data_IF_069847025502
#
_entry.id   IF_069847025502
#
_cell.length_a   1.000
_cell.length_b   1.000
_cell.length_c   1.000
_cell.angle_alpha   90.00
_cell.angle_beta   90.00
_cell.angle_gamma   90.00
#
_symmetry.space_group_name_H-M   'P 1'
#
loop_
_entity.id
_entity.type
_entity.pdbx_description
1 polymer ?
#
# COMPACT_ATOMS: atom_id res chain seq x y z
N UNK A 1 3.28 19.63 -13.30
CA UNK A 1 4.52 20.15 -12.85
C UNK A 1 5.10 19.03 -13.00
N UNK A 2 6.61 19.52 -12.98
CA UNK A 2 7.60 18.17 -13.07
C UNK A 2 8.29 17.75 -11.57
N UNK A 3 8.87 16.83 -11.02
CA UNK A 3 8.84 16.35 -9.86
C UNK A 3 10.43 17.05 -9.47
N UNK A 4 11.06 17.34 -10.17
CA UNK A 4 12.66 18.23 -9.64
C UNK A 4 12.08 19.51 -8.89
N UNK A 5 10.70 19.70 -9.39
CA UNK A 5 10.12 21.13 -9.22
C UNK A 5 9.40 20.87 -7.83
N UNK A 6 8.68 19.77 -7.82
CA UNK A 6 8.15 19.08 -6.89
C UNK A 6 9.13 19.48 -5.10
N UNK A 7 10.17 18.65 -5.64
CA UNK A 7 11.04 18.15 -4.66
C UNK A 7 11.72 19.63 -4.35
N UNK A 8 11.83 20.62 -5.24
CA UNK A 8 12.46 21.29 -4.91
C UNK A 8 11.56 22.26 -3.64
N UNK A 9 10.37 22.70 -4.35
CA UNK A 9 8.86 23.43 -3.28
C UNK A 9 9.11 23.15 -2.26
N UNK A 10 9.20 21.40 -2.08
CA UNK A 10 9.17 20.66 -0.76
C UNK A 10 10.07 21.06 0.51
N UNK A 11 11.08 21.05 -0.38
CA UNK A 11 12.40 21.05 0.38
C UNK A 11 12.54 22.91 0.94
N UNK A 12 11.84 23.46 -0.07
CA UNK A 12 12.15 25.00 0.37
C UNK A 12 10.88 25.32 2.18
N UNK A 13 9.85 24.56 1.93
CA UNK A 13 8.49 24.18 2.74
C UNK A 13 8.61 23.53 3.62
N UNK A 14 9.32 22.71 3.20
CA UNK A 14 9.62 21.48 4.73
C UNK A 14 10.46 21.13 5.79
N UNK A 15 12.09 22.14 4.97
CA UNK A 15 13.65 21.58 5.54
C UNK A 15 14.19 20.78 4.50
N UNK A 16 15.13 21.42 4.08
CA UNK A 16 16.13 20.32 3.05
C UNK A 16 16.70 18.85 3.58
N UNK A 17 16.24 18.32 4.63
CA UNK A 17 16.34 17.26 5.86
C UNK A 17 15.26 16.65 5.47
N UNK A 18 14.09 16.91 5.23
CA UNK A 18 12.60 16.54 5.33
C UNK A 18 12.86 15.35 4.63
N UNK A 19 11.62 14.17 4.95
CA UNK A 19 11.46 13.09 4.42
C UNK A 19 11.11 13.23 3.03
N UNK A 20 11.09 12.79 2.02
CA UNK A 20 10.50 12.93 0.88
C UNK A 20 9.33 12.19 0.56
N UNK A 21 8.12 12.45 -0.09
CA UNK A 21 7.13 11.39 -0.06
C UNK A 21 7.22 10.51 -1.02
N UNK A 22 6.52 9.18 -0.35
CA UNK A 22 6.73 7.82 -1.38
C UNK A 22 5.44 7.79 -2.29
N UNK A 23 5.48 7.86 -3.82
CA UNK A 23 4.59 7.99 -4.56
C UNK A 23 4.30 6.54 -5.09
N UNK A 24 3.25 6.30 -5.37
CA UNK A 24 2.49 4.72 -5.86
C UNK A 24 1.92 4.67 -7.40
N UNK A 25 2.59 3.39 -8.15
CA UNK A 25 1.19 3.63 -9.25
C UNK A 25 0.85 2.41 -9.39
N UNK A 26 0.09 2.00 -10.35
CA UNK A 26 -0.38 0.58 -10.93
C UNK A 26 0.03 0.77 -12.52
N UNK A 27 0.60 -0.67 -12.88
CA UNK A 27 0.72 -0.87 -13.92
C UNK A 27 0.85 -2.23 -14.68
N UNK A 28 0.95 -2.80 -15.56
CA UNK A 28 0.79 -4.08 -16.14
C UNK A 28 2.27 -4.85 -16.45
N UNK A 29 3.30 -4.30 -16.18
CA UNK A 29 4.70 -4.25 -16.31
C UNK A 29 5.49 -4.52 -14.81
N UNK A 30 6.78 -4.87 -14.30
CA UNK A 30 7.55 -5.25 -12.92
C UNK A 30 8.33 -4.18 -13.54
N UNK A 31 7.96 -2.60 -13.23
CA UNK A 31 9.44 -1.38 -13.49
C UNK A 31 10.26 -1.65 -12.53
N UNK A 32 10.37 -2.21 -11.87
CA UNK A 32 11.20 -2.33 -10.26
C UNK A 32 11.51 -3.58 -10.05
N UNK A 33 11.81 -4.04 -8.58
CA UNK A 33 12.44 -4.98 -8.06
C UNK A 33 11.08 -5.50 -7.52
N UNK A 34 10.74 -6.46 -7.88
CA UNK A 34 9.34 -7.67 -7.35
C UNK A 34 9.60 -8.20 -6.12
N UNK A 35 9.22 -7.63 -5.08
CA UNK A 35 9.39 -7.56 -3.64
C UNK A 35 8.50 -8.60 -2.89
N UNK A 36 8.48 -9.56 -2.17
CA UNK A 36 7.72 -10.32 -1.63
C UNK A 36 7.20 -9.70 0.00
N UNK A 37 6.08 -9.85 0.21
CA UNK A 37 6.02 -9.27 1.52
C UNK A 37 5.67 -9.83 2.45
N UNK A 38 6.16 -10.44 3.73
CA UNK A 38 5.43 -11.28 4.63
C UNK A 38 5.02 -10.17 5.67
N UNK A 39 3.70 -10.83 5.78
CA UNK A 39 2.79 -9.91 7.02
C UNK A 39 2.35 -8.93 6.51
N UNK A 40 2.56 -7.74 7.26
CA UNK A 40 2.18 -6.73 7.02
C UNK A 40 2.68 -5.89 6.15
N UNK A 41 1.66 -5.33 4.88
CA UNK A 41 2.26 -4.62 3.90
C UNK A 41 3.54 -3.28 3.93
N UNK A 42 2.48 -2.70 5.16
CA UNK A 42 3.59 -1.86 5.35
C UNK A 42 4.95 -1.68 5.92
N UNK A 43 5.55 -3.34 6.07
CA UNK A 43 7.03 -3.40 6.16
C UNK A 43 7.98 -2.97 5.16
N UNK A 44 7.45 -3.11 4.19
CA UNK A 44 8.49 -2.53 3.12
C UNK A 44 8.29 -1.18 2.86
N UNK A 45 7.42 -0.28 3.52
CA UNK A 45 7.62 0.94 2.71
C UNK A 45 8.92 1.66 3.55
N UNK A 46 10.02 1.13 5.18
CA UNK A 46 10.80 1.91 5.32
C UNK A 46 12.11 1.52 4.06
N UNK A 47 12.00 0.51 3.54
CA UNK A 47 13.25 0.11 2.55
C UNK A 47 12.75 1.51 1.17
N UNK A 48 11.60 1.41 0.95
CA UNK A 48 11.51 2.91 0.22
C UNK A 48 11.23 3.95 0.10
N UNK A 49 11.40 4.22 1.59
CA UNK A 49 11.68 5.67 2.03
C UNK A 49 13.40 5.71 2.37
N UNK A 50 13.58 4.62 2.20
CA UNK A 50 15.30 4.63 2.24
C UNK A 50 15.51 4.50 0.79
N UNK A 51 15.11 4.50 -0.01
CA UNK A 51 15.36 4.40 -1.87
C UNK A 51 15.04 3.42 -2.28
N UNK A 52 14.56 2.71 -1.91
CA UNK A 52 14.78 1.63 -2.80
C UNK A 52 13.34 1.62 -3.56
N UNK A 53 13.36 1.22 -4.41
CA UNK A 53 11.58 1.21 -5.34
C UNK A 53 11.36 -0.57 -5.58
N UNK A 54 9.95 -0.93 -5.54
CA UNK A 54 9.67 -2.25 -5.42
C UNK A 54 8.52 -2.24 -6.41
N UNK A 55 8.30 -3.46 -6.77
CA UNK A 55 7.49 -3.85 -7.74
C UNK A 55 5.99 -4.87 -6.45
N UNK A 56 5.04 -5.02 -6.47
CA UNK A 56 4.21 -5.83 -5.96
C UNK A 56 2.73 -6.55 -6.46
N UNK A 57 2.88 -7.59 -6.41
CA UNK A 57 1.33 -8.04 -7.14
C UNK A 57 0.66 -9.03 -6.21
N UNK A 58 -0.60 -9.69 -6.82
CA UNK A 58 -1.09 -10.04 -5.70
C UNK A 58 -0.91 -11.33 -4.89
N UNK A 59 0.45 -11.73 -5.73
CA UNK A 59 0.84 -13.25 -5.87
C UNK A 59 2.20 -12.72 -4.31
N UNK A 60 2.68 -11.78 -4.43
CA UNK A 60 3.62 -11.32 -3.58
C UNK A 60 3.08 -10.41 -2.20
N UNK A 61 1.91 -10.25 -1.98
CA UNK A 61 1.84 -9.33 -1.24
C UNK A 61 0.72 -10.38 -0.57
N UNK A 62 1.25 -11.18 0.86
CA UNK A 62 0.87 -12.07 1.94
C UNK A 62 -0.49 -12.11 2.63
N UNK A 63 -0.60 -10.79 3.23
CA UNK A 63 -1.38 -9.78 4.24
C UNK A 63 -2.95 -9.95 3.27
N UNK A 64 -3.80 -10.52 3.63
CA UNK A 64 -5.26 -10.62 3.03
C UNK A 64 -5.80 -9.47 3.01
N UNK A 65 -5.80 -8.45 4.01
CA UNK A 65 -6.19 -7.09 4.46
C UNK A 65 -4.99 -6.21 3.38
N UNK A 66 -3.92 -6.19 3.30
CA UNK A 66 -3.08 -5.43 2.68
C UNK A 66 -3.58 -5.48 0.88
N UNK A 67 -4.24 -6.88 0.41
CA UNK A 67 -4.41 -7.36 -0.84
C UNK A 67 -5.99 -6.82 -1.32
N UNK A 68 -6.61 -6.89 0.12
CA UNK A 68 -8.04 -6.18 -0.16
C UNK A 68 -7.81 -4.28 -0.40
N UNK A 69 -6.97 -4.09 0.54
CA UNK A 69 -7.12 -2.42 0.46
C UNK A 69 -6.52 -1.69 -0.37
N UNK A 70 -5.67 -2.32 -1.20
CA UNK A 70 -4.70 -1.98 -2.84
C UNK A 70 -5.53 -2.88 -3.85
N UNK A 71 -6.62 -2.92 -3.39
CA UNK A 71 -7.28 -3.34 -4.80
C UNK A 71 -7.68 -5.27 -5.40
N UNK A 72 -6.54 -5.40 -4.92
CA UNK A 72 -5.96 -7.09 -5.54
C UNK A 72 -7.27 -8.14 -5.54
N UNK A 73 -7.21 -8.24 -4.28
CA UNK A 73 -8.43 -9.23 -3.67
C UNK A 73 -9.48 -8.88 -3.01
N UNK A 74 -10.24 -9.76 -2.75
CA UNK A 74 -11.79 -9.44 -1.84
C UNK A 74 -10.85 -10.05 -0.03
N UNK A 75 -11.87 -9.37 0.41
CA UNK A 75 -11.35 -9.32 1.99
C UNK A 75 -11.36 -11.15 2.45
N UNK A 76 -10.97 -11.62 2.83
CA UNK A 76 -10.93 -13.21 3.28
C UNK A 76 -12.12 -13.32 4.18
N UNK A 77 -12.97 -13.71 4.39
CA UNK A 77 -14.27 -14.48 4.74
C UNK A 77 -13.46 -14.49 6.67
N UNK A 78 -12.67 -15.56 6.85
CA UNK A 78 -12.27 -15.20 8.28
C UNK A 78 -12.25 -13.77 9.03
N UNK A 79 -12.08 -13.06 8.48
CA UNK A 79 -11.19 -11.51 9.07
C UNK A 79 -12.47 -11.16 9.81
N UNK A 80 -13.43 -10.51 9.38
CA UNK A 80 -14.23 -10.42 10.31
C UNK A 80 -14.64 -10.96 11.74
N UNK A 81 -14.52 -12.26 11.71
CA UNK A 81 -14.35 -12.78 12.76
C UNK A 81 -13.25 -12.73 13.67
N UNK A 82 -12.07 -12.97 13.13
CA UNK A 82 -10.68 -12.18 13.69
C UNK A 82 -10.55 -11.40 14.17
N UNK A 83 -11.26 -9.95 13.85
CA UNK A 83 -10.99 -8.62 13.88
C UNK A 83 -11.76 -8.30 15.11
N UNK A 84 -13.20 -8.67 14.95
CA UNK A 84 -14.40 -8.82 15.80
C UNK A 84 -13.68 -10.04 17.24
N UNK A 85 -13.84 -11.06 17.12
CA UNK A 85 -14.02 -11.95 18.53
C UNK A 85 -12.13 -12.27 18.84
N UNK A 86 -11.23 -12.28 18.09
CA UNK A 86 -10.17 -12.29 18.44
C UNK A 86 -9.44 -11.33 19.11
N UNK A 87 -9.64 -10.12 18.39
CA UNK A 87 -8.50 -9.17 18.31
C UNK A 87 -9.37 -7.68 18.90
N UNK A 88 -10.92 -8.36 19.05
CA UNK A 88 -12.15 -7.44 19.33
C UNK A 88 -12.26 -5.51 19.50
N UNK A 89 -11.52 -5.35 18.33
CA UNK A 89 -11.54 -3.67 17.36
C UNK A 89 -12.56 -3.44 17.36
N UNK A 90 -13.71 -4.65 16.96
CA UNK A 90 -15.18 -4.14 16.21
C UNK A 90 -15.80 -5.95 17.27
N UNK A 91 -16.96 -5.24 17.91
CA UNK A 91 -17.95 -5.67 18.96
C UNK A 91 -19.00 -7.26 18.21
N UNK A 92 -18.94 -6.88 16.81
CA UNK A 92 -19.36 -7.97 16.34
C UNK A 92 -18.64 -8.38 14.78
N UNK A 93 -18.49 -9.92 14.27
CA UNK A 93 -18.46 -9.76 12.53
C UNK A 93 -19.21 -9.05 11.45
N UNK A 94 -20.46 -9.11 12.04
CA UNK A 94 -21.65 -8.11 11.04
C UNK A 94 -21.08 -6.67 11.45
N UNK A 95 -20.47 -6.00 12.54
CA UNK A 95 -19.82 -4.79 12.17
C UNK A 95 -18.98 -4.40 11.56
N UNK A 96 -17.75 -5.27 11.19
CA UNK A 96 -16.76 -5.79 10.32
C UNK A 96 -17.26 -5.64 8.94
N UNK A 97 -17.84 -6.62 8.68
CA UNK A 97 -18.39 -6.81 7.15
C UNK A 97 -19.32 -5.47 6.81
N UNK A 98 -20.28 -4.80 7.91
CA UNK A 98 -20.92 -3.09 7.21
C UNK A 98 -19.96 -2.41 7.09
N UNK A 99 -18.94 -2.47 7.76
CA UNK A 99 -17.66 -1.38 7.94
C UNK A 99 -17.01 -1.44 6.71
N UNK A 100 -16.27 -2.49 5.88
CA UNK A 100 -15.80 -2.90 4.84
C UNK A 100 -16.59 -2.46 3.34
N UNK A 101 -17.87 -2.29 3.48
CA UNK A 101 -18.86 -2.44 2.56
C UNK A 101 -18.96 -0.60 2.35
N UNK A 102 -19.08 -0.27 3.59
CA UNK A 102 -19.18 1.81 3.60
C UNK A 102 -18.11 2.11 3.14
N UNK A 103 -16.76 1.41 3.05
CA UNK A 103 -15.52 1.99 3.10
C UNK A 103 -15.42 1.82 0.82
N UNK A 104 -16.15 1.17 0.32
CA UNK A 104 -16.16 1.08 -1.25
C UNK A 104 -14.56 1.03 -1.70
N UNK A 105 -13.12 -0.02 -1.41
CA UNK A 105 -12.45 -0.08 -1.35
C UNK A 105 -12.79 -0.93 -3.51
N UNK A 106 -11.88 0.01 -4.30
CA UNK A 106 -12.09 -0.56 -5.38
C UNK A 106 -11.29 -1.94 -5.59
N UNK A 107 -11.98 -2.56 -7.04
CA UNK A 107 -10.39 -3.70 -7.34
C UNK A 107 -9.70 -2.87 -8.44
N UNK A 108 -8.53 -3.39 -8.28
CA UNK A 108 -7.55 -3.28 -9.54
C UNK A 108 -7.65 -4.05 -10.52
N UNK A 109 -7.33 -4.20 -11.57
CA UNK A 109 -7.15 -4.44 -13.16
C UNK A 109 -5.91 -5.03 -13.33
N UNK A 110 -4.73 -4.13 -12.92
CA UNK A 110 -3.53 -3.98 -13.15
C UNK A 110 -2.87 -4.90 -12.39
N UNK A 111 -1.82 -5.49 -13.12
CA UNK A 111 -0.64 -6.34 -11.85
C UNK A 111 -0.14 -6.21 -11.15
N UNK A 112 0.61 -5.30 -11.22
CA UNK A 112 1.82 -4.58 -10.14
C UNK A 112 1.02 -3.47 -9.79
N UNK A 113 1.82 -3.37 -8.31
CA UNK A 113 1.65 -1.66 -7.62
C UNK A 113 2.90 -1.65 -7.14
N UNK A 114 3.04 -0.37 -7.76
CA UNK A 114 4.79 0.21 -7.55
C UNK A 114 4.52 0.98 -6.05
N UNK A 115 5.97 1.39 -5.77
CA UNK A 115 6.14 2.23 -4.15
C UNK A 115 7.43 2.77 -4.70
N UNK A 116 7.99 3.86 -4.94
CA UNK A 116 9.40 4.53 -5.04
C UNK A 116 9.33 5.61 -3.82
N UNK A 117 10.20 6.44 -3.46
CA UNK A 117 10.60 7.64 -2.98
C UNK A 117 10.56 8.58 -4.21
N UNK A 118 9.76 9.58 -4.34
CA UNK A 118 9.35 10.34 -5.19
C UNK A 118 10.96 11.29 -5.76
N UNK A 119 11.79 10.94 -5.85
CA UNK A 119 13.16 11.22 -6.56
C UNK A 119 13.59 9.74 -7.02
N UNK A 120 12.90 8.89 -7.01
CA UNK A 120 13.71 7.24 -7.45
C UNK A 120 12.81 6.85 -8.29
N UNK A 121 11.51 7.25 -8.75
CA UNK A 121 10.53 6.88 -9.53
C UNK A 121 11.31 7.09 -11.14
N UNK A 122 11.35 5.63 -11.68
CA UNK A 122 11.92 5.35 -12.81
C UNK A 122 11.47 6.02 -14.15
#
# INVERSE_FOLDING_TARGET
MDIQTFITNYREAFGTQAELPIAFWYSNQPEVTIEKVNGCLFKCMKQVRDGKSISLSNETITCGGGKFYTGFSEMPERVPGFVSLKEKYKKTPETVIDFLQELQVPRTEYTYLHFARIDKIP
#
